data_IF_075783995256
#
_entry.id   IF_075783995256
#
_cell.length_a   1.000
_cell.length_b   1.000
_cell.length_c   1.000
_cell.angle_alpha   90.00
_cell.angle_beta   90.00
_cell.angle_gamma   90.00
#
_symmetry.space_group_name_H-M   'P 1'
#
loop_
_entity.id
_entity.type
_entity.pdbx_description
1 polymer ?
#
# COMPACT_ATOMS: atom_id res chain seq x y z
N UNK A 1 19.64 4.47 21.33
CA UNK A 1 20.35 5.25 20.20
C UNK A 1 18.66 6.24 20.31
N UNK A 2 18.51 8.01 21.02
CA UNK A 2 17.96 8.62 21.71
C UNK A 2 16.57 9.12 20.17
N UNK A 3 15.35 9.04 20.36
CA UNK A 3 14.60 9.38 19.20
C UNK A 3 14.68 10.86 18.71
N UNK A 4 15.76 11.41 19.35
CA UNK A 4 15.66 13.43 19.03
C UNK A 4 15.97 13.39 17.35
N UNK A 5 16.82 12.08 16.93
CA UNK A 5 17.02 12.95 15.63
C UNK A 5 16.84 12.17 14.29
N UNK A 6 15.31 11.86 14.51
CA UNK A 6 14.92 10.89 13.27
C UNK A 6 13.66 12.17 12.74
N UNK A 7 13.76 12.19 11.29
CA UNK A 7 13.00 12.82 10.46
C UNK A 7 11.16 12.07 10.72
N UNK A 8 11.62 10.52 10.92
CA UNK A 8 9.92 10.28 11.13
C UNK A 8 9.15 10.94 12.26
N UNK A 9 7.56 10.66 11.38
CA UNK A 9 6.67 11.26 12.10
C UNK A 9 5.80 10.03 13.20
N UNK A 10 6.44 8.94 12.54
CA UNK A 10 5.34 7.58 13.04
C UNK A 10 6.56 7.24 14.10
N UNK A 11 6.01 7.14 15.41
CA UNK A 11 7.15 6.40 16.75
C UNK A 11 7.76 5.08 16.66
N UNK A 12 8.34 4.31 15.46
CA UNK A 12 8.28 3.07 15.08
C UNK A 12 10.51 3.18 15.84
N UNK A 13 10.57 2.31 16.86
CA UNK A 13 12.20 1.98 17.17
C UNK A 13 12.63 1.01 16.08
N UNK A 14 13.86 1.36 15.42
CA UNK A 14 14.34 0.41 14.33
C UNK A 14 15.71 -0.32 15.20
N UNK A 15 16.17 -1.39 14.20
CA UNK A 15 17.24 -2.26 14.67
C UNK A 15 18.03 -2.61 13.29
N UNK A 16 19.27 -2.73 13.45
CA UNK A 16 20.35 -2.74 12.23
C UNK A 16 20.90 -3.95 12.58
N UNK A 17 21.05 -4.92 14.19
CA UNK A 17 22.35 -5.84 14.31
C UNK A 17 21.16 -6.57 14.97
N UNK A 18 21.06 -8.17 15.05
CA UNK A 18 22.04 -8.65 13.88
C UNK A 18 20.98 -8.62 12.41
N UNK A 19 21.36 -8.12 11.45
CA UNK A 19 20.95 -8.30 10.21
C UNK A 19 20.16 -8.86 9.80
N UNK A 20 20.21 -10.16 10.15
CA UNK A 20 19.14 -11.57 10.08
C UNK A 20 19.67 -12.46 11.42
N UNK A 21 18.35 -12.58 12.19
CA UNK A 21 18.31 -13.69 13.13
C UNK A 21 16.98 -14.62 13.53
N UNK A 22 17.16 -15.73 13.97
CA UNK A 22 15.97 -16.43 14.17
C UNK A 22 15.98 -16.52 15.88
N UNK A 23 14.56 -15.72 15.47
CA UNK A 23 13.87 -16.08 17.13
C UNK A 23 13.65 -17.52 17.97
N UNK A 24 13.20 -16.98 19.52
CA UNK A 24 13.21 -18.52 20.11
C UNK A 24 11.92 -19.09 19.73
N UNK A 25 11.02 -18.78 18.55
CA UNK A 25 9.64 -19.80 18.27
C UNK A 25 10.00 -19.97 16.60
N UNK A 26 11.54 -19.73 16.49
CA UNK A 26 11.48 -20.61 14.86
C UNK A 26 11.45 -19.63 13.89
N UNK A 27 11.03 -17.94 14.27
CA UNK A 27 10.65 -17.19 13.20
C UNK A 27 12.13 -16.53 12.48
N UNK A 28 12.51 -16.06 11.35
CA UNK A 28 13.31 -15.79 10.83
C UNK A 28 13.16 -13.84 10.92
N UNK A 29 14.05 -13.30 10.99
CA UNK A 29 13.87 -11.86 11.04
C UNK A 29 14.83 -10.90 10.26
N UNK A 30 14.60 -10.41 9.28
CA UNK A 30 15.96 -9.72 8.51
C UNK A 30 15.48 -8.04 8.84
N UNK A 31 16.64 -7.24 8.81
CA UNK A 31 16.56 -6.63 8.64
C UNK A 31 17.73 -5.35 8.51
N UNK A 32 18.44 -5.69 7.53
CA UNK A 32 19.44 -5.56 6.56
C UNK A 32 18.85 -5.10 5.41
N UNK A 33 19.54 -4.31 4.38
CA UNK A 33 18.32 -4.42 2.81
C UNK A 33 18.89 -5.23 1.67
N UNK A 34 20.88 -5.57 2.19
CA UNK A 34 21.23 -6.25 0.79
C UNK A 34 20.61 -7.98 1.50
N UNK A 35 20.41 -8.76 2.49
CA UNK A 35 19.48 -9.48 2.81
C UNK A 35 18.50 -9.52 2.16
N UNK A 36 17.66 -8.45 2.51
CA UNK A 36 16.10 -8.30 2.61
C UNK A 36 15.72 -8.27 0.65
N UNK A 37 16.91 -7.90 -0.08
CA UNK A 37 16.62 -7.66 -1.33
C UNK A 37 17.17 -9.23 -1.95
N UNK A 38 17.82 -9.74 -1.55
CA UNK A 38 18.59 -11.17 -2.34
C UNK A 38 17.72 -12.13 -1.69
N UNK A 39 16.81 -12.28 -0.47
CA UNK A 39 15.72 -13.24 0.16
C UNK A 39 14.30 -12.27 -0.34
N UNK A 40 14.40 -11.38 -0.60
CA UNK A 40 13.28 -11.24 -2.09
C UNK A 40 12.80 -11.63 -3.27
N UNK A 41 13.99 -11.70 -3.54
CA UNK A 41 14.27 -11.76 -4.95
C UNK A 41 13.49 -13.84 -5.25
N UNK A 42 14.26 -14.48 -4.13
CA UNK A 42 13.70 -16.06 -4.46
C UNK A 42 12.11 -16.14 -4.26
N UNK A 43 11.57 -17.31 -4.87
CA UNK A 43 10.13 -17.52 -4.86
C UNK A 43 9.65 -17.98 -3.28
N UNK A 44 9.15 -17.25 -3.19
CA UNK A 44 8.76 -17.53 -1.62
C UNK A 44 7.39 -17.26 -1.72
N UNK A 45 6.51 -18.00 -0.54
CA UNK A 45 5.16 -18.18 -0.81
C UNK A 45 4.53 -16.94 0.58
N UNK A 46 3.78 -15.85 -0.16
CA UNK A 46 3.01 -14.65 0.68
C UNK A 46 2.81 -15.14 1.18
N UNK A 47 2.93 -14.76 2.82
CA UNK A 47 2.30 -14.63 4.05
C UNK A 47 1.40 -13.13 4.53
N UNK A 48 1.09 -13.38 5.63
CA UNK A 48 0.22 -12.19 6.54
C UNK A 48 -1.23 -11.29 5.53
N UNK A 49 -1.62 -10.47 5.77
CA UNK A 49 -2.77 -9.60 4.98
C UNK A 49 -4.32 -11.25 4.93
N UNK A 50 -4.16 -12.06 6.00
CA UNK A 50 -4.90 -13.00 6.18
C UNK A 50 -5.01 -13.77 5.15
N UNK A 51 -3.42 -14.14 4.51
CA UNK A 51 -3.16 -15.20 3.41
C UNK A 51 -3.76 -16.58 3.87
N UNK A 52 -3.70 -16.82 5.20
CA UNK A 52 -4.41 -18.50 5.44
C UNK A 52 -5.53 -18.54 5.48
N UNK A 53 -6.56 -17.24 5.77
CA UNK A 53 -8.10 -17.80 5.51
C UNK A 53 -8.19 -17.79 3.95
N UNK A 54 -7.65 -16.83 2.97
CA UNK A 54 -7.80 -16.92 1.52
C UNK A 54 -7.76 -18.04 0.87
N UNK A 55 -6.22 -19.00 1.75
CA UNK A 55 -6.24 -19.98 1.05
C UNK A 55 -7.12 -21.05 1.30
N UNK A 56 -7.14 -21.22 2.69
CA UNK A 56 -8.71 -22.02 2.89
C UNK A 56 -9.97 -22.06 2.50
N UNK A 57 -9.97 -21.03 1.69
CA UNK A 57 -10.86 -20.36 1.16
C UNK A 57 -11.02 -21.37 -0.47
N UNK A 58 -10.10 -22.14 -0.42
CA UNK A 58 -9.96 -22.14 -1.92
C UNK A 58 -9.67 -21.12 -2.72
N UNK A 59 -9.58 -20.04 -2.68
CA UNK A 59 -9.65 -18.60 -3.60
C UNK A 59 -8.13 -18.75 -3.76
N UNK A 60 -7.45 -18.32 -5.25
CA UNK A 60 -6.44 -18.41 -5.95
C UNK A 60 -6.13 -16.89 -6.19
N UNK A 61 -6.33 -15.62 -5.37
CA UNK A 61 -5.93 -14.53 -5.87
C UNK A 61 -4.41 -14.30 -5.95
N UNK A 62 -3.97 -13.45 -6.83
CA UNK A 62 -2.65 -13.19 -7.59
C UNK A 62 -1.51 -13.16 -6.07
N UNK A 63 -2.06 -12.04 -5.25
CA UNK A 63 -1.28 -11.52 -4.52
C UNK A 63 -0.40 -12.70 -3.51
N UNK A 64 -1.30 -13.79 -3.42
CA UNK A 64 -1.01 -15.08 -2.54
C UNK A 64 -0.61 -16.40 -3.35
N UNK A 65 -0.56 -16.05 -4.93
CA UNK A 65 -0.16 -17.16 -5.57
C UNK A 65 1.66 -16.78 -5.38
N UNK A 66 2.18 -17.90 -6.09
CA UNK A 66 3.36 -18.31 -6.22
C UNK A 66 3.99 -19.22 -7.33
N UNK A 67 5.53 -19.20 -7.57
CA UNK A 67 6.15 -19.52 -8.47
C UNK A 67 5.36 -19.11 -10.21
N UNK A 68 5.27 -20.09 -10.93
CA UNK A 68 4.68 -19.93 -12.62
C UNK A 68 3.38 -19.59 -12.45
N UNK A 69 2.12 -19.57 -11.76
CA UNK A 69 0.53 -18.72 -11.75
C UNK A 69 1.00 -17.92 -11.36
N UNK A 70 2.05 -17.26 -10.32
CA UNK A 70 2.07 -15.82 -10.18
C UNK A 70 2.60 -15.05 -11.19
N UNK A 71 3.53 -15.54 -11.63
CA UNK A 71 4.15 -15.07 -13.16
C UNK A 71 3.35 -14.69 -14.08
N UNK A 72 2.52 -15.91 -14.08
CA UNK A 72 1.22 -15.42 -15.58
C UNK A 72 0.34 -13.92 -15.17
N UNK A 73 -0.33 -14.62 -14.04
CA UNK A 73 -1.23 -13.61 -13.32
C UNK A 73 -0.48 -12.15 -13.58
N UNK A 74 0.62 -11.79 -12.81
CA UNK A 74 1.37 -10.45 -12.52
C UNK A 74 1.27 -10.06 -13.91
N UNK A 75 2.05 -10.80 -15.14
CA UNK A 75 1.97 -10.34 -16.35
C UNK A 75 1.16 -10.28 -17.29
N UNK A 76 -0.12 -10.92 -16.98
CA UNK A 76 -1.53 -10.24 -17.26
C UNK A 76 -2.12 -9.07 -17.05
N UNK A 77 -1.29 -8.79 -15.54
CA UNK A 77 -2.25 -7.08 -14.81
C UNK A 77 -1.09 -6.11 -15.26
N UNK A 78 0.02 -6.12 -15.27
CA UNK A 78 0.96 -5.58 -15.39
C UNK A 78 0.80 -4.24 -16.12
N UNK A 79 0.00 -4.41 -17.85
CA UNK A 79 -0.12 -3.45 -18.14
C UNK A 79 -1.06 -2.22 -17.38
N UNK A 80 -1.93 -2.76 -16.47
CA UNK A 80 -2.93 -1.95 -16.01
C UNK A 80 -1.83 -0.80 -15.07
N UNK A 81 -1.41 -0.48 -14.52
CA UNK A 81 -0.26 -0.32 -14.23
C UNK A 81 0.93 0.44 -14.19
N UNK A 82 1.31 0.38 -15.48
CA UNK A 82 2.75 0.72 -16.13
C UNK A 82 2.69 1.99 -16.16
N UNK A 83 3.61 2.53 -16.32
CA UNK A 83 3.26 4.10 -16.31
C UNK A 83 3.30 4.46 -17.67
N UNK A 84 3.15 4.00 -19.23
CA UNK A 84 2.32 4.48 -19.68
C UNK A 84 0.83 4.56 -19.83
N UNK A 85 0.43 3.13 -19.33
CA UNK A 85 -0.86 3.13 -18.70
C UNK A 85 -1.57 4.59 -17.83
N UNK A 86 -0.80 4.12 -16.92
CA UNK A 86 -0.84 5.70 -15.69
C UNK A 86 -0.95 7.05 -16.37
N UNK A 87 0.01 7.32 -16.71
CA UNK A 87 -0.20 8.29 -17.42
C UNK A 87 -1.09 8.51 -19.19
N UNK A 88 -1.56 8.01 -19.28
CA UNK A 88 -2.28 8.13 -20.67
C UNK A 88 -4.05 7.72 -20.34
N UNK A 89 -3.85 6.79 -19.36
CA UNK A 89 -5.40 6.39 -19.35
C UNK A 89 -5.63 6.61 -17.76
N UNK A 90 -5.04 6.72 -16.95
CA UNK A 90 -5.87 7.34 -15.15
C UNK A 90 -5.55 8.52 -14.95
N UNK A 91 -4.24 9.10 -15.35
CA UNK A 91 -3.63 10.57 -15.19
C UNK A 91 -5.13 11.34 -15.48
N UNK A 92 -6.09 11.67 -16.45
CA UNK A 92 -7.26 12.71 -16.89
C UNK A 92 -7.96 11.82 -15.15
N UNK A 93 -8.29 11.07 -15.08
CA UNK A 93 -9.29 11.05 -13.93
C UNK A 93 -8.30 11.22 -12.65
N UNK A 94 -7.48 11.24 -12.19
CA UNK A 94 -6.77 11.60 -10.88
C UNK A 94 -7.02 13.27 -10.90
N UNK A 95 -6.41 13.72 -12.41
CA UNK A 95 -6.54 15.57 -11.93
C UNK A 95 -7.55 15.71 -11.89
N UNK A 96 -8.59 15.34 -12.55
CA UNK A 96 -10.16 15.62 -12.53
C UNK A 96 -10.57 15.37 -10.70
N UNK A 97 -10.33 14.05 -10.00
CA UNK A 97 -10.85 13.66 -8.49
C UNK A 97 -10.17 14.49 -7.92
N UNK A 98 -8.52 14.98 -7.85
CA UNK A 98 -8.09 16.14 -7.09
C UNK A 98 -8.83 17.59 -7.38
N UNK A 99 -9.15 17.69 -8.21
CA UNK A 99 -10.04 18.69 -8.37
C UNK A 99 -11.08 19.27 -7.78
N UNK A 100 -12.16 18.41 -8.36
CA UNK A 100 -13.18 17.74 -7.32
C UNK A 100 -12.72 18.01 -5.52
N UNK A 101 -12.22 17.18 -5.11
CA UNK A 101 -12.04 16.70 -4.03
C UNK A 101 -10.99 18.41 -3.39
N UNK A 102 -10.43 19.35 -4.14
CA UNK A 102 -9.73 20.60 -3.72
C UNK A 102 -11.33 21.77 -3.94
N UNK A 103 -12.08 21.76 -4.60
CA UNK A 103 -13.06 22.43 -4.68
C UNK A 103 -14.21 21.86 -3.29
N UNK A 104 -14.35 21.22 -3.01
CA UNK A 104 -14.87 20.75 -1.93
C UNK A 104 -14.35 21.65 -0.61
N UNK A 105 -13.11 21.28 -0.57
CA UNK A 105 -12.54 22.30 0.70
C UNK A 105 -12.20 23.53 0.63
N UNK A 106 -12.30 23.55 -0.96
CA UNK A 106 -12.29 25.76 -1.02
C UNK A 106 -13.83 25.93 -0.21
N UNK A 107 -15.25 24.96 -0.78
CA UNK A 107 -16.54 25.27 -0.53
C UNK A 107 -16.88 24.87 0.99
N UNK A 108 -16.28 23.45 2.03
CA UNK A 108 -16.43 23.54 3.12
C UNK A 108 -15.44 24.53 4.20
N UNK A 109 -14.42 25.05 4.06
CA UNK A 109 -13.56 26.15 4.22
C UNK A 109 -12.58 24.61 5.48
N UNK A 110 -13.43 23.57 5.67
CA UNK A 110 -12.68 22.36 7.06
C UNK A 110 -12.79 20.81 6.55
N UNK A 111 -11.64 20.63 6.49
CA UNK A 111 -12.35 18.79 6.35
C UNK A 111 -11.11 18.19 6.96
N UNK A 112 -11.13 16.87 6.80
CA UNK A 112 -10.67 15.44 7.72
C UNK A 112 -9.81 15.28 6.24
N UNK A 113 -8.35 15.15 6.36
CA UNK A 113 -7.88 14.88 5.41
C UNK A 113 -7.47 13.22 4.98
N UNK A 114 -8.22 12.65 6.15
CA UNK A 114 -8.38 11.12 6.14
C UNK A 114 -9.22 10.80 5.32
N UNK A 115 -10.18 11.60 5.04
CA UNK A 115 -11.80 11.63 3.89
C UNK A 115 -11.53 11.75 2.73
N UNK A 116 -10.83 13.02 2.50
CA UNK A 116 -9.97 13.28 1.44
C UNK A 116 -9.07 12.33 0.54
N UNK A 117 -8.17 12.22 1.34
CA UNK A 117 -7.38 10.71 0.20
C UNK A 117 -7.74 9.53 0.69
N UNK A 118 -8.80 9.13 1.34
CA UNK A 118 -9.38 8.00 1.28
C UNK A 118 -10.28 8.19 -0.79
N UNK A 119 -11.03 9.40 -0.69
CA UNK A 119 -11.89 9.32 -2.01
C UNK A 119 -11.26 9.32 -2.72
N UNK A 120 -10.03 9.97 -2.62
CA UNK A 120 -9.08 10.16 -4.49
C UNK A 120 -8.25 8.65 -4.06
N UNK A 121 -8.02 7.86 -3.43
CA UNK A 121 -7.91 6.32 -3.12
C UNK A 121 -8.64 5.59 -4.04
N UNK A 122 -9.47 5.38 -3.83
CA UNK A 122 -11.01 4.93 -3.92
C UNK A 122 -11.75 5.02 -5.10
N UNK A 123 -11.49 6.02 -5.51
CA UNK A 123 -12.18 6.42 -7.15
C UNK A 123 -11.29 6.26 -8.18
N UNK A 124 -9.93 5.84 -7.72
CA UNK A 124 -8.54 5.69 -8.48
C UNK A 124 -8.28 3.94 -8.95
N UNK A 125 -8.56 4.21 -7.71
CA UNK A 125 -8.78 1.92 -7.63
C UNK A 125 -9.65 1.56 -7.84
N UNK A 126 -10.87 1.80 -7.81
CA UNK A 126 -12.08 1.37 -8.46
C UNK A 126 -11.84 1.46 -10.06
N UNK A 127 -11.20 2.52 -10.79
CA UNK A 127 -11.30 2.70 -11.99
C UNK A 127 -10.44 1.66 -13.17
N UNK A 128 -9.73 1.42 -12.23
CA UNK A 128 -8.57 0.29 -12.57
C UNK A 128 -8.96 -0.78 -12.64
N UNK A 129 -9.82 -1.60 -11.46
CA UNK A 129 -10.42 -2.52 -11.12
C UNK A 129 -11.37 -2.72 -12.37
N UNK A 130 -12.32 -1.31 -12.49
CA UNK A 130 -13.37 -1.62 -13.56
C UNK A 130 -14.73 -1.73 -12.79
N UNK A 131 -14.61 -1.02 -11.37
CA UNK A 131 -15.86 -0.85 -10.64
C UNK A 131 -16.36 0.50 -10.44
N UNK A 132 -17.44 0.63 -10.20
CA UNK A 132 -18.23 2.37 -10.66
C UNK A 132 -18.01 2.55 -8.74
N UNK A 133 -17.40 3.52 -8.65
CA UNK A 133 -16.79 3.97 -7.31
C UNK A 133 -18.38 5.01 -7.01
N UNK A 134 -18.83 4.92 -6.16
CA UNK A 134 -20.43 5.19 -5.43
C UNK A 134 -20.01 5.11 -3.39
N UNK A 135 -20.88 5.85 -2.99
CA UNK A 135 -20.58 6.45 -2.12
C UNK A 135 -21.40 4.75 -0.97
N UNK A 136 -22.45 3.97 -2.09
CA UNK A 136 -22.92 2.97 -1.38
C UNK A 136 -21.63 1.91 -1.39
N UNK A 137 -20.88 2.39 -2.56
CA UNK A 137 -20.11 1.12 -3.23
C UNK A 137 -18.59 1.56 -1.82
N UNK A 138 -18.35 2.19 -1.24
CA UNK A 138 -17.25 2.35 -0.53
C UNK A 138 -17.60 2.11 0.58
N UNK A 139 -18.96 2.35 0.97
CA UNK A 139 -19.61 1.73 2.36
C UNK A 139 -19.56 0.13 2.49
N UNK A 140 -19.89 -0.81 1.45
CA UNK A 140 -19.86 -1.74 1.35
C UNK A 140 -18.78 -2.65 1.26
N UNK A 141 -17.67 -2.12 0.23
CA UNK A 141 -16.25 -2.84 0.95
C UNK A 141 -15.60 -2.35 2.34
N UNK A 142 -15.71 -1.40 3.00
CA UNK A 142 -15.47 -0.55 4.10
C UNK A 142 -16.01 -2.26 5.30
N UNK A 143 -16.99 -2.65 4.94
CA UNK A 143 -17.83 -3.27 5.93
C UNK A 143 -17.47 -5.02 5.44
N UNK A 144 -16.99 -4.94 4.32
CA UNK A 144 -16.22 -6.13 3.78
C UNK A 144 -14.82 -6.38 4.38
N UNK A 145 -13.96 -5.16 4.20
CA UNK A 145 -12.62 -5.24 5.10
C UNK A 145 -12.88 -5.44 6.27
N UNK A 146 -13.50 -4.38 7.00
CA UNK A 146 -13.57 -4.37 8.50
C UNK A 146 -14.45 -4.93 8.88
N UNK A 147 -14.37 -6.13 9.78
CA UNK A 147 -15.06 -7.38 10.53
C UNK A 147 -14.52 -6.95 11.76
N UNK A 148 -15.40 -6.65 12.95
CA UNK A 148 -15.01 -6.72 14.07
C UNK A 148 -14.46 -7.78 14.91
N UNK A 149 -13.76 -8.12 15.60
CA UNK A 149 -13.42 -9.35 16.28
C UNK A 149 -14.24 -9.98 16.56
N UNK A 150 -14.17 -11.34 16.69
CA UNK A 150 -15.28 -12.37 17.04
C UNK A 150 -15.72 -12.47 18.09
N UNK A 151 -17.15 -12.38 18.51
CA UNK A 151 -17.39 -12.15 20.30
C UNK A 151 -17.36 -13.76 20.82
N UNK A 152 -16.83 -13.85 21.88
CA UNK A 152 -16.37 -15.21 22.66
C UNK A 152 -18.01 -15.90 23.38
N UNK A 153 -19.04 -15.04 23.09
CA UNK A 153 -20.32 -15.69 23.19
C UNK A 153 -20.91 -16.05 22.16
N UNK A 154 -21.42 -17.77 22.00
CA UNK A 154 -21.32 -18.50 20.80
C UNK A 154 -22.43 -17.67 20.12
N UNK A 155 -23.63 -17.09 20.55
CA UNK A 155 -24.81 -16.74 19.56
C UNK A 155 -24.56 -15.48 19.47
N UNK A 156 -23.54 -14.25 19.72
CA UNK A 156 -23.25 -13.77 19.27
C UNK A 156 -22.05 -13.31 18.32
N UNK A 157 -20.97 -14.65 18.40
CA UNK A 157 -20.37 -15.06 17.32
C UNK A 157 -21.02 -15.18 16.11
N UNK A 158 -22.32 -16.31 15.88
CA UNK A 158 -23.38 -16.92 14.89
C UNK A 158 -23.89 -15.71 14.46
N UNK A 159 -23.91 -14.70 15.39
CA UNK A 159 -24.86 -13.43 14.56
C UNK A 159 -23.63 -12.47 13.88
N UNK A 160 -22.81 -12.26 14.45
CA UNK A 160 -21.56 -11.46 13.52
C UNK A 160 -20.97 -12.08 12.77
N UNK A 161 -21.25 -13.27 12.37
CA UNK A 161 -20.93 -14.26 11.27
C UNK A 161 -21.68 -14.06 9.71
N UNK A 162 -23.32 -14.04 10.44
CA UNK A 162 -24.37 -13.71 9.73
C UNK A 162 -23.78 -12.33 8.79
N UNK A 163 -23.60 -11.37 10.18
CA UNK A 163 -23.72 -10.21 9.42
C UNK A 163 -22.98 -9.58 8.86
N UNK A 164 -21.48 -10.36 8.98
CA UNK A 164 -20.31 -10.42 8.07
C UNK A 164 -20.59 -10.53 6.38
N UNK A 165 -21.15 -12.02 6.68
CA UNK A 165 -21.59 -12.74 5.21
C UNK A 165 -22.40 -11.61 4.33
N UNK A 166 -23.65 -10.88 5.16
CA UNK A 166 -24.57 -10.30 4.50
C UNK A 166 -23.94 -9.14 4.10
N UNK A 167 -22.81 -8.70 4.39
CA UNK A 167 -21.71 -7.09 3.58
C UNK A 167 -21.37 -7.65 3.14
N UNK A 168 -20.20 -8.73 2.85
CA UNK A 168 -19.76 -9.16 1.88
C UNK A 168 -20.71 -9.71 0.54
N UNK A 169 -21.48 -10.39 0.71
CA UNK A 169 -22.43 -10.68 -0.47
C UNK A 169 -22.92 -9.17 -0.71
N UNK A 170 -23.17 -7.90 0.08
CA UNK A 170 -23.82 -6.71 -0.38
C UNK A 170 -22.63 -6.03 -1.59
N UNK A 171 -21.67 -6.41 -1.42
CA UNK A 171 -19.88 -5.72 -2.38
C UNK A 171 -20.15 -6.69 -3.38
N UNK A 172 -20.44 -8.11 -3.08
CA UNK A 172 -20.58 -8.62 -4.53
C UNK A 172 -21.68 -8.08 -5.41
N UNK A 173 -23.26 -8.67 -4.99
CA UNK A 173 -24.46 -8.39 -5.60
C UNK A 173 -24.73 -6.92 -5.98
N UNK A 174 -24.21 -5.87 -4.79
CA UNK A 174 -24.49 -4.57 -5.21
C UNK A 174 -23.65 -3.81 -6.59
N UNK A 175 -21.79 -4.65 -6.60
CA UNK A 175 -20.97 -4.13 -6.94
C UNK A 175 -20.53 -4.72 -8.01
N UNK A 176 -19.76 -5.98 -7.51
CA UNK A 176 -18.81 -6.83 -8.42
C UNK A 176 -19.87 -7.33 -9.80
N UNK A 177 -20.83 -8.28 -9.37
CA UNK A 177 -21.84 -8.49 -10.28
C UNK A 177 -22.60 -7.82 -11.58
N UNK A 178 -22.33 -6.22 -10.83
CA UNK A 178 -23.04 -5.32 -12.04
C UNK A 178 -21.72 -4.92 -12.84
N UNK A 179 -20.66 -4.91 -12.08
CA UNK A 179 -19.79 -4.50 -13.03
C UNK A 179 -19.39 -5.43 -14.44
N UNK A 180 -19.22 -6.92 -13.58
CA UNK A 180 -19.15 -8.32 -14.81
C UNK A 180 -20.37 -8.22 -15.42
N UNK A 181 -21.60 -7.45 -15.27
CA UNK A 181 -22.41 -7.69 -16.03
C UNK A 181 -22.50 -6.52 -17.38
N UNK A 182 -21.88 -5.31 -16.82
CA UNK A 182 -20.97 -4.30 -17.70
C UNK A 182 -20.02 -5.08 -18.59
N UNK A 183 -18.91 -5.30 -18.34
CA UNK A 183 -17.96 -5.87 -18.55
C UNK A 183 -18.26 -6.71 -19.89
N UNK A 184 -18.86 -7.62 -19.76
CA UNK A 184 -19.40 -9.06 -20.53
C UNK A 184 -20.11 -8.34 -22.10
N UNK A 185 -20.58 -6.82 -21.53
CA UNK A 185 -21.44 -6.30 -22.65
C UNK A 185 -20.54 -5.73 -23.73
N UNK A 186 -19.58 -4.80 -22.81
CA UNK A 186 -18.58 -3.88 -23.33
C UNK A 186 -17.26 -4.06 -22.33
N UNK A 187 -16.53 -4.79 -22.46
CA UNK A 187 -15.57 -4.97 -22.27
C UNK A 187 -14.78 -3.65 -22.20
N UNK A 188 -13.94 -3.02 -21.16
CA UNK A 188 -12.40 -2.40 -21.27
C UNK A 188 -10.98 -2.76 -20.62
N UNK A 189 -10.40 -1.73 -20.77
CA UNK A 189 -9.14 -1.87 -20.41
C UNK A 189 -8.72 -1.82 -18.67
N UNK A 190 -9.49 -2.82 -17.90
CA UNK A 190 -9.56 -2.99 -16.45
C UNK A 190 -9.50 -4.46 -16.29
N UNK A 191 -9.35 -4.54 -14.38
CA UNK A 191 -9.06 -5.84 -13.90
C UNK A 191 -10.07 -6.86 -14.44
N UNK A 192 -11.42 -6.20 -14.14
CA UNK A 192 -12.41 -7.58 -14.57
C UNK A 192 -12.35 -7.82 -15.75
N UNK A 193 -12.94 -6.81 -16.48
CA UNK A 193 -12.76 -7.26 -18.66
C UNK A 193 -11.22 -8.01 -18.67
N UNK A 194 -10.22 -8.22 -17.80
CA UNK A 194 -9.20 -9.15 -17.81
C UNK A 194 -9.07 -10.29 -17.47
N UNK A 195 -10.23 -10.65 -16.33
CA UNK A 195 -10.56 -11.72 -15.63
C UNK A 195 -11.59 -12.60 -16.26
N UNK A 196 -12.59 -11.65 -16.81
CA UNK A 196 -13.53 -12.35 -17.99
C UNK A 196 -12.86 -12.99 -19.15
N UNK A 197 -11.76 -12.26 -19.92
CA UNK A 197 -11.53 -12.66 -20.87
C UNK A 197 -10.36 -13.81 -20.61
N UNK A 198 -10.16 -14.30 -19.42
CA UNK A 198 -9.42 -15.66 -18.69
C UNK A 198 -10.53 -16.81 -18.26
N UNK A 199 -12.09 -16.26 -18.35
CA UNK A 199 -12.63 -17.10 -18.05
C UNK A 199 -13.12 -17.16 -16.73
N UNK A 200 -12.76 -16.38 -15.99
CA UNK A 200 -12.58 -16.29 -14.10
C UNK A 200 -13.63 -16.79 -14.07
N UNK A 201 -14.36 -17.24 -12.33
CA UNK A 201 -15.65 -17.25 -12.21
C UNK A 201 -15.63 -15.97 -11.77
N UNK A 202 -17.47 -15.87 -11.43
CA UNK A 202 -17.20 -14.20 -10.48
C UNK A 202 -16.92 -14.24 -9.04
N UNK A 203 -16.79 -15.11 -8.65
CA UNK A 203 -16.67 -15.55 -6.84
C UNK A 203 -14.89 -14.90 -7.21
N UNK A 204 -14.26 -15.41 -8.07
CA UNK A 204 -12.94 -15.31 -7.92
C UNK A 204 -12.85 -13.47 -8.49
N UNK A 205 -13.23 -13.35 -9.43
CA UNK A 205 -13.65 -12.14 -9.89
C UNK A 205 -13.87 -11.24 -8.24
N UNK A 206 -14.42 -11.22 -7.31
CA UNK A 206 -14.86 -10.53 -6.74
C UNK A 206 -13.49 -10.64 -5.17
N UNK A 207 -12.55 -12.27 -4.96
CA UNK A 207 -11.89 -11.83 -4.14
C UNK A 207 -11.03 -11.14 -4.70
N UNK A 208 -10.59 -10.80 -5.85
CA UNK A 208 -9.47 -10.29 -6.64
C UNK A 208 -10.07 -8.70 -6.45
N UNK A 209 -10.86 -8.10 -6.73
CA UNK A 209 -11.76 -7.23 -6.42
C UNK A 209 -11.70 -6.65 -4.88
N UNK A 210 -11.62 -7.33 -3.77
CA UNK A 210 -11.65 -7.35 -2.90
C UNK A 210 -9.92 -6.88 -2.43
N UNK A 211 -8.92 -7.94 -2.58
CA UNK A 211 -7.31 -7.53 -2.83
C UNK A 211 -7.21 -6.36 -3.45
N UNK A 212 -7.82 -6.06 -4.56
CA UNK A 212 -6.85 -4.52 -5.23
C UNK A 212 -7.70 -3.57 -4.63
N UNK A 213 -9.02 -3.36 -3.59
CA UNK A 213 -9.30 -2.59 -3.03
C UNK A 213 -8.64 -2.68 -2.04
N UNK A 214 -8.63 -3.36 -1.19
CA UNK A 214 -7.87 -3.12 -0.10
C UNK A 214 -6.24 -3.03 -0.22
N UNK A 215 -5.51 -3.48 -1.22
CA UNK A 215 -4.40 -3.16 -1.48
C UNK A 215 -4.15 -1.34 -2.07
N UNK A 216 -5.16 -1.10 -2.61
CA UNK A 216 -5.06 0.16 -3.32
C UNK A 216 -5.04 1.38 -2.24
N UNK A 217 -6.49 1.27 -1.56
CA UNK A 217 -7.35 1.82 -1.33
C UNK A 217 -6.44 2.43 0.57
N UNK A 218 -6.83 1.53 0.71
CA UNK A 218 -5.88 1.75 2.62
C UNK A 218 -4.56 2.09 2.33
N UNK A 219 -3.64 1.68 1.65
CA UNK A 219 -2.18 2.04 1.87
C UNK A 219 -2.01 3.41 1.06
N UNK A 220 -2.57 3.51 0.09
CA UNK A 220 -2.76 5.31 -0.91
C UNK A 220 -2.99 6.12 0.39
N UNK A 221 -4.31 5.84 0.69
CA UNK A 221 -4.98 6.83 1.96
C UNK A 221 -3.72 7.15 2.88
N UNK A 222 -3.25 6.32 3.49
CA UNK A 222 -2.27 6.97 4.78
C UNK A 222 -1.12 7.51 3.89
N UNK A 223 -0.29 6.60 3.16
CA UNK A 223 0.41 7.54 2.23
C UNK A 223 0.21 9.05 1.86
N UNK A 224 -0.51 9.64 1.34
CA UNK A 224 -1.18 10.58 1.35
C UNK A 224 -1.14 11.78 2.26
N UNK A 225 -1.65 10.91 3.34
CA UNK A 225 -1.63 11.91 4.61
C UNK A 225 -0.22 12.31 5.43
N UNK A 226 0.52 11.15 5.31
CA UNK A 226 1.98 11.32 5.41
C UNK A 226 2.36 12.16 4.78
N UNK A 227 2.83 11.98 3.59
CA UNK A 227 3.04 13.24 2.39
C UNK A 227 2.81 14.78 3.11
N UNK A 228 1.32 15.11 2.72
CA UNK A 228 1.06 15.85 3.45
C UNK A 228 1.63 16.71 4.73
N UNK A 229 1.61 15.57 5.76
CA UNK A 229 2.00 16.19 7.01
C UNK A 229 3.35 16.43 6.97
N UNK A 230 4.59 16.03 6.41
CA UNK A 230 5.65 16.56 6.15
C UNK A 230 5.92 17.16 5.61
N UNK A 231 5.32 18.01 4.20
CA UNK A 231 4.97 18.85 3.58
C UNK A 231 5.14 20.32 4.27
N UNK A 232 4.04 19.99 5.21
CA UNK A 232 3.12 21.32 6.02
C UNK A 232 4.29 21.34 7.24
N UNK A 233 5.26 20.47 7.77
CA UNK A 233 6.36 20.46 8.76
C UNK A 233 7.46 21.13 7.70
N UNK A 234 7.94 20.77 6.68
CA UNK A 234 8.82 21.24 6.27
C UNK A 234 8.91 22.09 4.38
N UNK A 235 9.32 23.30 4.89
CA UNK A 235 9.21 24.02 3.59
C UNK A 235 10.14 23.95 2.39
N UNK A 236 11.00 22.83 2.90
CA UNK A 236 11.96 22.64 1.74
C UNK A 236 10.82 21.63 0.81
N UNK A 237 10.40 21.12 1.89
CA UNK A 237 10.00 19.22 1.20
C UNK A 237 8.01 19.99 0.32
N UNK A 238 7.86 21.11 0.66
CA UNK A 238 6.69 21.91 0.28
C UNK A 238 7.22 22.06 -1.24
N UNK A 239 8.20 22.96 -0.92
CA UNK A 239 8.74 23.62 -2.39
C UNK A 239 8.81 22.67 -2.97
N UNK A 240 9.45 21.47 -3.37
CA UNK A 240 9.68 20.69 -4.16
C UNK A 240 8.45 20.18 -4.29
N UNK A 241 7.37 19.67 -3.87
CA UNK A 241 6.02 19.30 -3.78
C UNK A 241 5.26 19.94 -4.59
N UNK A 242 5.12 21.73 -4.68
CA UNK A 242 4.85 22.74 -5.30
C UNK A 242 5.73 23.17 -6.58
N UNK A 243 6.62 22.69 -7.45
CA UNK A 243 7.34 22.62 -8.10
C UNK A 243 6.88 21.89 -9.43
N UNK A 244 7.34 22.29 -10.72
CA UNK A 244 7.32 21.55 -12.14
C UNK A 244 7.78 20.85 -12.35
N UNK A 245 8.75 20.42 -11.25
CA UNK A 245 9.84 19.38 -11.99
C UNK A 245 9.44 17.94 -11.15
N UNK A 246 8.84 16.99 -12.28
CA UNK A 246 8.09 16.17 -11.48
C UNK A 246 9.17 15.07 -11.11
N UNK A 247 10.18 15.44 -11.87
CA UNK A 247 11.47 14.07 -11.29
C UNK A 247 11.39 14.34 -9.79
N UNK A 248 11.88 15.41 -9.42
CA UNK A 248 12.25 16.30 -8.02
C UNK A 248 10.41 15.83 -7.40
N UNK A 249 9.79 15.81 -7.25
CA UNK A 249 8.69 15.60 -6.64
C UNK A 249 8.36 14.00 -6.64
N UNK A 250 8.29 13.32 -7.51
CA UNK A 250 8.84 11.24 -7.70
C UNK A 250 9.77 11.22 -6.27
N UNK A 251 10.85 12.10 -6.40
CA UNK A 251 12.09 11.70 -5.61
C UNK A 251 11.84 11.81 -4.27
N UNK A 252 11.25 13.28 -4.11
CA UNK A 252 10.85 13.73 -2.47
C UNK A 252 9.32 12.36 -2.16
N UNK A 253 8.54 11.89 -3.05
CA UNK A 253 7.52 11.28 -2.53
C UNK A 253 8.62 9.60 -1.92
N UNK A 254 9.38 9.01 -3.26
CA UNK A 254 10.03 8.07 -2.58
C UNK A 254 10.87 8.65 -1.32
N UNK A 255 11.49 9.06 -1.37
CA UNK A 255 11.86 9.31 0.13
C UNK A 255 10.87 9.80 1.38
N UNK A 256 10.21 9.96 1.17
CA UNK A 256 9.34 10.10 1.87
C UNK A 256 8.79 8.51 2.71
N UNK A 257 8.63 7.50 1.27
CA UNK A 257 8.06 6.19 1.60
C UNK A 257 8.63 5.66 2.28
N UNK A 258 10.20 5.72 1.70
CA UNK A 258 11.62 5.15 2.55
C UNK A 258 11.24 5.35 3.88
N UNK A 259 11.42 6.49 4.52
CA UNK A 259 11.79 6.57 5.77
C UNK A 259 9.66 5.99 6.78
N UNK A 260 8.87 6.45 6.12
CA UNK A 260 7.59 6.30 6.96
C UNK A 260 6.96 5.27 5.61
N UNK A 261 7.42 3.85 5.77
CA UNK A 261 6.61 3.12 5.01
C UNK A 261 5.61 2.72 5.37
N UNK A 262 4.40 3.14 4.94
CA UNK A 262 2.99 2.48 4.91
C UNK A 262 2.80 0.82 5.82
N UNK A 263 3.59 0.04 4.80
CA UNK A 263 3.65 -1.41 5.45
C UNK A 263 5.14 -1.89 6.24
N UNK A 264 4.59 -1.68 7.58
CA UNK A 264 5.86 -2.36 8.28
C UNK A 264 6.89 -3.69 8.43
N UNK A 265 6.03 -4.42 7.60
CA UNK A 265 6.57 -5.75 7.98
C UNK A 265 6.02 -6.67 6.39
N UNK A 266 7.04 -7.17 6.31
CA UNK A 266 6.66 -8.43 4.99
C UNK A 266 6.58 -9.64 5.45
N UNK A 267 6.03 -10.33 4.68
CA UNK A 267 6.46 -11.71 5.53
C UNK A 267 5.93 -12.99 4.72
N UNK A 268 7.17 -14.02 4.46
CA UNK A 268 7.38 -14.61 3.61
C UNK A 268 7.38 -15.79 4.36
N UNK A 269 6.84 -17.18 3.65
CA UNK A 269 6.90 -18.61 3.87
C UNK A 269 8.29 -19.10 2.48
N UNK A 270 9.17 -20.01 3.13
CA UNK A 270 10.27 -20.67 2.43
C UNK A 270 9.12 -21.46 1.69
N UNK A 271 9.31 -22.01 0.73
CA UNK A 271 8.96 -23.71 -0.40
C UNK A 271 9.74 -24.15 -0.78
N UNK A 272 11.14 -23.79 -0.67
CA UNK A 272 12.46 -24.26 -0.66
C UNK A 272 13.72 -23.83 -0.17
N UNK A 273 14.41 -24.64 0.61
CA UNK A 273 15.42 -23.94 1.34
C UNK A 273 16.37 -22.55 0.19
N UNK A 274 16.67 -21.90 1.35
CA UNK A 274 17.12 -20.24 0.37
C UNK A 274 18.25 -20.00 1.46
N UNK A 275 19.05 -19.31 0.71
CA UNK A 275 20.92 -19.12 1.09
C UNK A 275 20.66 -17.59 0.94
N UNK A 276 21.12 -16.99 1.82
CA UNK A 276 21.61 -15.82 2.17
C UNK A 276 22.86 -15.26 2.29
N UNK A 277 23.92 -14.65 1.91
CA UNK A 277 25.39 -13.79 2.78
C UNK A 277 24.45 -12.62 3.64
N UNK A 278 25.11 -12.80 4.95
CA UNK A 278 25.17 -11.83 5.87
C UNK A 278 25.98 -11.80 6.64
N UNK A 279 27.03 -10.33 6.78
CA UNK A 279 28.31 -10.18 7.35
C UNK A 279 29.39 -11.50 7.06
N UNK A 280 29.81 -11.76 5.64
CA UNK A 280 30.30 -12.74 5.25
C UNK A 280 29.75 -14.02 5.28
N UNK A 281 28.73 -14.28 6.28
CA UNK A 281 28.55 -15.89 6.53
C UNK A 281 27.20 -16.01 5.47
N UNK A 282 27.56 -17.00 4.89
CA UNK A 282 26.48 -18.08 4.64
C UNK A 282 25.59 -18.71 5.48
N UNK A 283 23.91 -17.79 5.46
CA UNK A 283 23.23 -18.61 5.74
C UNK A 283 22.05 -19.15 5.03
N UNK A 284 21.77 -20.22 5.44
CA UNK A 284 20.70 -21.16 4.61
C UNK A 284 19.79 -21.13 5.59
N UNK A 285 18.15 -20.82 5.00
CA UNK A 285 17.00 -20.75 5.80
C UNK A 285 16.36 -22.26 4.84
N UNK A 286 15.95 -23.13 6.11
CA UNK A 286 15.19 -24.52 5.25
C UNK A 286 13.83 -23.97 4.68
N UNK A 287 13.35 -25.04 3.74
CA UNK A 287 11.81 -25.34 3.38
C UNK A 287 11.04 -25.24 4.64
N UNK A 288 9.92 -24.35 4.02
CA UNK A 288 8.79 -24.29 5.62
C UNK A 288 9.02 -23.12 6.63
N UNK A 289 10.01 -22.73 6.81
CA UNK A 289 9.96 -21.94 7.30
C UNK A 289 9.68 -20.30 7.25
N UNK A 290 9.29 -19.45 8.29
CA UNK A 290 8.77 -18.34 8.64
C UNK A 290 9.77 -17.06 8.32
N UNK A 291 9.59 -15.79 7.77
CA UNK A 291 10.65 -14.64 7.29
C UNK A 291 9.63 -13.62 7.32
N UNK A 292 9.68 -12.64 8.44
CA UNK A 292 9.79 -11.24 8.52
C UNK A 292 10.63 -10.48 8.01
N UNK A 293 10.54 -9.53 7.46
CA UNK A 293 11.17 -8.64 6.79
C UNK A 293 10.46 -7.23 7.50
N UNK A 294 11.26 -6.55 7.99
CA UNK A 294 11.33 -5.39 9.24
C UNK A 294 11.75 -4.30 7.75
N UNK A 295 10.92 -3.72 7.32
CA UNK A 295 10.58 -2.85 6.26
C UNK A 295 11.29 -1.51 6.89
N UNK A 296 10.88 -1.18 8.13
CA UNK A 296 11.00 0.28 9.01
C UNK A 296 12.91 -0.10 8.92
N UNK A 297 13.58 -1.50 9.48
CA UNK A 297 14.56 -1.30 10.08
C UNK A 297 15.64 -1.03 8.36
N UNK A 298 14.96 -1.87 7.46
CA UNK A 298 15.80 -1.83 6.13
C UNK A 298 15.93 -0.85 5.39
N UNK A 299 14.80 -0.03 5.66
CA UNK A 299 14.87 1.19 4.90
C UNK A 299 15.82 2.58 5.62
N UNK A 300 16.47 2.09 6.45
CA UNK A 300 17.30 3.04 7.61
C UNK A 300 18.56 2.35 7.41
N UNK A 301 18.51 1.09 6.76
CA UNK A 301 20.44 0.18 6.90
C UNK A 301 21.45 1.21 6.39
N UNK A 302 22.55 1.18 6.99
CA UNK A 302 23.38 2.54 7.06
C UNK A 302 24.57 1.88 5.91
N UNK A 303 24.10 0.60 5.41
CA UNK A 303 25.18 -0.24 4.23
C UNK A 303 24.49 0.23 2.98
N UNK A 304 23.30 0.67 2.52
CA UNK A 304 22.57 1.00 2.07
C UNK A 304 22.12 2.83 1.64
N UNK A 305 22.14 3.06 2.89
CA UNK A 305 21.81 4.52 2.94
C UNK A 305 22.81 5.39 3.95
N UNK A 306 23.98 5.68 3.52
CA UNK A 306 25.15 5.57 3.75
C UNK A 306 25.00 7.29 4.81
N UNK A 307 24.53 7.99 4.06
CA UNK A 307 23.82 9.59 5.13
C UNK A 307 22.80 9.86 5.31
N UNK A 308 23.04 9.77 6.42
CA UNK A 308 21.88 10.45 7.38
C UNK A 308 20.61 9.17 7.32
N UNK A 309 20.46 8.07 7.44
CA UNK A 309 19.83 7.15 6.91
C UNK A 309 18.22 7.18 7.80
N UNK A 310 18.00 8.13 8.76
CA UNK A 310 16.89 8.04 9.68
C UNK A 310 16.23 9.64 9.42
N UNK A 311 17.14 10.66 8.22
CA UNK A 311 16.82 11.49 8.14
C UNK A 311 16.20 12.17 6.45
N UNK A 312 15.48 12.67 6.81
CA UNK A 312 14.97 13.35 5.07
C UNK A 312 15.60 13.94 4.31
N UNK A 313 16.12 13.21 3.13
CA UNK A 313 16.84 14.38 2.32
C UNK A 313 16.19 14.00 0.48
N UNK A 314 15.22 14.80 0.26
CA UNK A 314 14.47 14.64 -0.87
C UNK A 314 15.70 14.97 -2.68
N UNK A 315 16.33 14.65 -2.06
CA UNK A 315 17.89 14.72 -3.44
C UNK A 315 18.69 13.78 -3.22
N UNK A 316 18.10 12.41 -2.20
CA UNK A 316 19.28 11.11 -1.35
C UNK A 316 19.82 10.52 -2.66
N UNK A 317 21.45 10.56 -2.62
CA UNK A 317 21.81 9.39 -3.65
C UNK A 317 21.99 8.22 -3.23
N UNK A 318 21.89 7.28 -4.02
CA UNK A 318 21.76 5.65 -4.12
C UNK A 318 22.96 5.23 -4.80
N UNK A 319 23.13 4.27 -4.43
CA UNK A 319 23.68 3.57 -5.41
C UNK A 319 23.06 3.09 -6.45
N UNK A 320 23.83 2.56 -7.89
CA UNK A 320 23.11 2.35 -8.73
C UNK A 320 22.47 0.79 -8.74
N UNK A 321 21.01 0.68 -9.19
CA UNK A 321 20.92 -0.38 -8.94
C UNK A 321 20.15 -0.67 -7.23
N UNK A 322 19.58 0.56 -6.80
CA UNK A 322 18.95 0.17 -5.02
C UNK A 322 17.54 0.81 -6.06
N UNK A 323 16.85 0.38 -5.52
CA UNK A 323 15.07 1.64 -5.75
C UNK A 323 15.42 2.89 -4.54
N UNK A 324 14.75 3.62 -4.83
CA UNK A 324 14.38 5.11 -4.04
C UNK A 324 13.80 4.85 -2.83
N UNK A 325 12.78 3.93 -2.93
CA UNK A 325 12.20 3.75 -2.01
C UNK A 325 12.62 2.55 -0.85
N UNK A 326 13.53 1.89 -1.22
CA UNK A 326 14.24 0.75 -1.00
C UNK A 326 12.87 -0.51 -0.89
N UNK A 327 12.61 -0.85 0.02
CA UNK A 327 11.75 -1.78 0.12
C UNK A 327 10.35 -1.54 0.68
N UNK A 328 10.33 -0.40 0.05
CA UNK A 328 9.06 0.64 0.76
C UNK A 328 7.71 -0.07 -0.21
N UNK A 329 7.97 -0.64 -1.46
CA UNK A 329 7.26 -1.26 -2.33
C UNK A 329 7.13 -2.73 -2.43
N UNK A 330 8.35 -3.31 -1.42
CA UNK A 330 8.61 -4.77 -1.47
C UNK A 330 9.96 -4.96 -2.11
N UNK A 331 9.84 -5.80 -3.10
CA UNK A 331 10.92 -6.42 -3.70
C UNK A 331 10.72 -7.59 -4.46
N UNK A 332 11.47 -8.11 -5.65
CA UNK A 332 11.35 -9.41 -6.14
C UNK A 332 9.68 -9.65 -6.60
N UNK A 333 9.37 -11.14 -7.25
CA UNK A 333 8.34 -11.06 -7.90
C UNK A 333 7.04 -10.52 -7.40
N UNK A 334 7.13 -10.28 -5.90
CA UNK A 334 5.61 -9.56 -5.05
C UNK A 334 5.94 -8.14 -4.85
N UNK A 335 6.82 -7.01 -5.73
CA UNK A 335 6.86 -5.78 -5.79
C UNK A 335 5.78 -5.01 -5.77
N UNK A 336 5.38 -4.18 -5.59
CA UNK A 336 4.02 -3.89 -5.71
C UNK A 336 3.54 -3.19 -7.34
N UNK A 337 2.72 -3.60 -7.87
CA UNK A 337 2.30 -3.54 -9.09
C UNK A 337 1.88 -2.07 -9.25
N UNK A 338 1.01 -1.35 -8.11
CA UNK A 338 0.62 -0.12 -7.92
C UNK A 338 1.36 1.05 -7.69
N UNK A 339 2.86 0.93 -7.81
CA UNK A 339 3.90 1.78 -7.20
C UNK A 339 3.44 3.38 -8.50
N UNK A 340 3.40 2.96 -9.58
CA UNK A 340 4.06 4.58 -10.29
C UNK A 340 2.31 4.92 -9.78
N UNK A 341 0.75 3.64 -9.87
CA UNK A 341 -0.15 4.40 -10.08
C UNK A 341 -0.53 5.47 -8.42
N UNK A 342 0.36 4.95 -7.25
CA UNK A 342 0.12 5.43 -5.89
C UNK A 342 0.95 6.87 -5.96
N UNK A 343 2.15 6.60 -7.07
CA UNK A 343 3.12 8.22 -6.71
C UNK A 343 2.41 9.28 -7.65
N UNK A 344 1.79 8.88 -8.93
CA UNK A 344 1.08 9.85 -9.61
C UNK A 344 -0.09 10.39 -8.93
N UNK A 345 -1.09 9.53 -8.03
CA UNK A 345 -2.36 9.98 -7.32
C UNK A 345 -1.67 10.92 -6.46
N UNK A 346 -0.87 10.64 -5.49
CA UNK A 346 -0.27 10.94 -4.74
C UNK A 346 0.28 12.99 -5.09
N UNK A 347 1.08 12.11 -6.24
CA UNK A 347 1.64 13.43 -6.66
C UNK A 347 0.85 14.72 -6.87
N UNK A 348 -0.25 14.14 -7.42
CA UNK A 348 -0.84 14.75 -8.41
C UNK A 348 -2.18 15.91 -7.29
N UNK A 349 -2.60 14.68 -6.21
CA UNK A 349 -3.37 15.31 -5.01
C UNK A 349 -2.82 16.52 -3.80
N UNK A 350 -1.63 15.96 -3.93
CA UNK A 350 -0.53 16.93 -2.87
C UNK A 350 -0.34 18.25 -3.32
N UNK A 351 0.08 17.92 -4.65
CA UNK A 351 0.35 19.74 -5.79
C UNK A 351 -0.47 20.49 -5.60
N UNK A 352 -1.80 19.72 -5.68
CA UNK A 352 -3.23 20.50 -5.51
C UNK A 352 -3.77 21.00 -4.78
N UNK A 353 -3.49 20.60 -3.07
CA UNK A 353 -4.18 20.79 -2.21
C UNK A 353 -3.09 21.85 -1.72
N UNK A 354 -1.59 21.44 -1.96
CA UNK A 354 -0.97 22.99 -1.30
C UNK A 354 -1.19 24.18 -1.52
N UNK A 355 -1.56 24.21 -3.15
CA UNK A 355 -1.78 25.47 -3.68
C UNK A 355 -3.25 26.26 -3.28
N UNK A 356 -3.74 25.54 -2.46
CA UNK A 356 -5.27 25.95 -1.79
C UNK A 356 -4.66 27.51 -1.18
N UNK A 357 -5.17 28.70 -1.09
CA UNK A 357 -4.28 29.43 -0.26
C UNK A 357 -5.23 29.21 1.09
N UNK A 358 -4.59 30.01 2.29
CA UNK A 358 -4.72 29.98 3.21
C UNK A 358 -4.51 28.26 4.19
N UNK A 359 -4.41 27.30 3.14
CA UNK A 359 -4.03 25.73 3.82
C UNK A 359 -3.75 25.93 5.37
N UNK A 360 -3.90 25.28 6.33
CA UNK A 360 -3.46 25.08 7.18
C UNK A 360 -3.84 23.34 8.20
N UNK A 361 -2.86 23.29 9.10
CA UNK A 361 -3.10 21.93 9.79
C UNK A 361 -4.39 23.08 11.03
N UNK A 362 -5.58 22.29 11.12
CA UNK A 362 -6.22 23.15 12.32
C UNK A 362 -5.82 22.41 13.85
N UNK A 363 -6.00 20.78 13.33
CA UNK A 363 -5.81 19.97 14.63
C UNK A 363 -5.19 18.63 13.95
N UNK A 364 -4.54 17.93 14.81
CA UNK A 364 -4.05 16.64 14.83
C UNK A 364 -2.53 17.17 14.26
N UNK A 365 -2.39 15.77 14.37
CA UNK A 365 -2.55 13.99 13.41
C UNK A 365 -2.20 13.44 14.78
N UNK A 366 -3.25 12.58 14.99
CA UNK A 366 -3.28 11.33 15.88
C UNK A 366 -3.08 9.86 15.14
N UNK A 367 -1.78 9.90 15.15
CA UNK A 367 -0.60 8.40 14.60
C UNK A 367 -1.25 7.27 15.59
N UNK A 368 -1.54 6.20 14.92
CA UNK A 368 -2.00 5.02 15.23
C UNK A 368 -1.39 3.83 14.81
N UNK A 369 -1.25 2.94 15.82
CA UNK A 369 -0.54 1.35 14.45
C UNK A 369 -1.78 1.16 14.09
N UNK A 370 -1.50 0.06 12.80
CA UNK A 370 -2.27 -0.46 12.22
C UNK A 370 -1.90 -1.68 12.09
N UNK A 371 -2.50 -3.03 12.98
CA UNK A 371 -1.82 -4.46 12.95
C UNK A 371 -1.74 -4.80 12.16
N UNK A 372 -2.95 -4.73 11.03
CA UNK A 372 -3.07 -5.59 9.79
C UNK A 372 -2.22 -5.13 8.75
N UNK A 373 -1.68 -4.33 8.68
CA UNK A 373 -0.31 -4.07 7.43
C UNK A 373 0.66 -3.81 8.56
N UNK A 374 0.89 -3.67 9.68
CA UNK A 374 2.12 -3.27 10.71
C UNK A 374 2.73 -2.28 10.59
N UNK A 375 2.02 -1.46 9.94
CA UNK A 375 2.10 0.06 9.73
C UNK A 375 1.80 0.69 10.86
N UNK A 376 1.13 2.51 10.07
CA UNK A 376 0.38 2.90 10.46
C UNK A 376 -1.40 3.43 10.42
N UNK A 377 -1.90 4.59 10.98
CA UNK A 377 -3.07 5.40 10.68
C UNK A 377 -3.29 6.61 11.04
N UNK A 378 -2.92 7.57 10.27
CA UNK A 378 -3.21 9.05 10.43
C UNK A 378 -4.51 9.62 11.02
N UNK A 379 -4.94 9.34 11.55
CA UNK A 379 -5.95 9.73 12.48
C UNK A 379 -6.54 11.27 12.84
N UNK A 380 -7.80 12.07 12.78
CA UNK A 380 -7.83 13.19 13.28
C UNK A 380 -7.00 15.02 12.48
N UNK A 381 -6.77 14.72 11.62
CA UNK A 381 -5.83 15.51 10.53
C UNK A 381 -6.94 16.42 9.85
N UNK A 382 -7.17 17.22 10.95
CA UNK A 382 -8.18 18.55 10.03
C UNK A 382 -7.99 19.60 9.41
N UNK A 383 -7.87 19.70 8.29
CA UNK A 383 -7.12 20.76 7.36
C UNK A 383 -8.21 22.18 7.34
N UNK A 384 -7.76 23.25 7.59
CA UNK A 384 -8.76 24.54 7.18
C UNK A 384 -8.30 25.43 6.22
N UNK A 385 -9.06 26.00 5.56
CA UNK A 385 -8.66 27.38 4.27
C UNK A 385 -9.53 28.40 4.82
N UNK A 386 -8.70 29.55 4.40
CA UNK A 386 -9.11 31.00 4.39
C UNK A 386 -10.33 31.56 3.70
#
# INVERSE_FOLDING_TARGET
>A
MSLENHSRTVPVPYKNDPRIEKDSIGMWHVHGYAEARDLLKEEMIQEGFNAEDIRKSGFDAVLYQHGEPHRQSRAGIAKFFSPATVQQSHMPLIERTADEIVAELKSTKRANLRVLSRQMAIVVASAVIGLKPTNGMIRRLDDTLHSPPLSSHPILKMLQILQGNYRRFGFLFGDVMPAISRRRKFPQNDVVSYMLSKGKRPLEIWVECVVYAAAGMATTQEFICIVLLHCMKDEKFRKIMMSDDSSARYEALNEILRLEPVIGKLYRRTHEPVTVMSDEKEITIPEGERITFHVYDVNVDSNAVIEAPTQLHAHRKLEKGVYRSLIGFGSGPHRCAGEHLALAETDVFIKKILQVPGLRIESGPNIIRNDTVEGYEVNGLILAVD
#
